data_IF_041668006064
#
_entry.id   IF_041668006064
#
_cell.length_a   1.000
_cell.length_b   1.000
_cell.length_c   1.000
_cell.angle_alpha   90.00
_cell.angle_beta   90.00
_cell.angle_gamma   90.00
#
_symmetry.space_group_name_H-M   'P 1'
#
loop_
_entity.id
_entity.type
_entity.pdbx_description
1 polymer ?
#
# COMPACT_ATOMS: atom_id res chain seq x y z
N UNK A 1 1.65 -0.81 -1.14
CA UNK A 1 1.75 0.35 -2.37
C UNK A 1 3.09 1.03 -2.16
N UNK A 2 3.15 2.67 -2.14
CA UNK A 2 4.28 2.93 -2.26
C UNK A 2 5.76 2.88 -2.20
N UNK A 3 5.86 2.05 -3.44
CA UNK A 3 7.14 1.51 -3.66
C UNK A 3 7.91 2.15 -4.97
N UNK A 4 8.86 3.14 -4.45
CA UNK A 4 10.06 4.03 -5.28
C UNK A 4 10.33 2.71 -6.34
N UNK A 5 10.49 3.15 -7.35
CA UNK A 5 11.09 2.67 -8.59
C UNK A 5 12.86 3.13 -8.56
N UNK A 6 13.35 1.96 -8.57
CA UNK A 6 15.14 1.73 -8.90
C UNK A 6 15.42 1.31 -10.49
N UNK A 7 15.97 1.60 -11.40
CA UNK A 7 16.27 1.92 -12.50
C UNK A 7 17.92 1.26 -12.80
N UNK A 8 18.40 1.27 -13.63
CA UNK A 8 19.70 0.53 -14.27
C UNK A 8 20.64 1.11 -13.83
N UNK A 9 20.68 2.76 -13.03
CA UNK A 9 21.44 3.28 -13.16
C UNK A 9 21.80 3.22 -10.92
N UNK A 10 20.69 2.82 -10.68
CA UNK A 10 20.91 2.62 -9.11
C UNK A 10 22.21 1.38 -8.32
N UNK A 11 22.46 1.50 -7.76
CA UNK A 11 22.83 0.14 -6.67
C UNK A 11 22.40 -1.01 -7.08
N UNK A 12 23.26 -1.73 -7.32
CA UNK A 12 22.54 -3.75 -7.43
C UNK A 12 21.96 -3.91 -6.05
N UNK A 13 22.13 -3.36 -4.58
CA UNK A 13 21.05 -3.63 -3.59
C UNK A 13 20.10 -2.86 -3.56
N UNK A 14 20.00 -1.48 -4.33
CA UNK A 14 18.36 -0.67 -4.41
C UNK A 14 17.62 -1.54 -5.43
N UNK A 15 18.22 -2.41 -6.74
CA UNK A 15 17.58 -2.72 -7.82
C UNK A 15 17.33 -4.02 -7.56
N UNK A 16 17.66 -5.14 -6.97
CA UNK A 16 17.39 -6.25 -6.56
C UNK A 16 16.37 -5.96 -5.55
N UNK A 17 16.24 -5.00 -4.22
CA UNK A 17 15.11 -5.07 -3.58
C UNK A 17 13.88 -4.52 -4.19
N UNK A 18 14.22 -3.42 -5.60
CA UNK A 18 13.32 -3.21 -5.84
C UNK A 18 12.29 -4.24 -6.93
N UNK A 19 13.24 -5.03 -7.37
CA UNK A 19 12.67 -6.17 -8.54
C UNK A 19 11.97 -7.13 -7.55
N UNK A 20 12.57 -7.47 -6.04
CA UNK A 20 12.06 -8.37 -5.51
C UNK A 20 11.31 -8.57 -4.52
N UNK A 21 11.53 -7.54 -3.38
CA UNK A 21 11.61 -6.98 -1.85
C UNK A 21 10.04 -6.47 -2.21
N UNK A 22 9.30 -7.30 -1.40
CA UNK A 22 7.57 -6.51 -0.92
C UNK A 22 7.90 -7.00 0.60
N UNK A 23 6.78 -5.82 1.29
CA UNK A 23 6.37 -6.12 2.83
C UNK A 23 5.07 -6.91 2.41
N UNK A 24 4.68 -7.82 3.10
CA UNK A 24 3.83 -8.48 3.32
C UNK A 24 3.33 -8.96 4.75
N UNK A 25 3.25 -7.58 5.64
CA UNK A 25 2.34 -8.04 6.81
C UNK A 25 1.04 -8.26 7.03
N UNK A 26 0.93 -8.77 7.74
CA UNK A 26 -0.27 -10.10 8.80
C UNK A 26 -0.92 -8.82 9.77
N UNK A 27 -2.13 -8.63 8.83
CA UNK A 27 -2.40 -6.97 9.45
C UNK A 27 -3.06 -5.92 8.48
N UNK A 28 -2.69 -4.75 8.97
CA UNK A 28 -3.32 -3.37 7.93
C UNK A 28 -2.00 -3.49 6.70
N UNK A 29 -2.38 -3.34 5.37
CA UNK A 29 -1.14 -3.30 4.40
C UNK A 29 -1.93 -2.31 3.47
N UNK A 30 -1.38 -1.64 2.89
CA UNK A 30 -2.03 -0.59 2.00
C UNK A 30 -1.35 -1.28 0.53
N UNK A 31 -2.24 -1.24 -0.46
CA UNK A 31 -2.06 -2.15 -1.80
C UNK A 31 -2.62 -1.87 -2.67
N UNK A 32 -2.18 -2.14 -3.94
CA UNK A 32 -2.55 -1.68 -5.57
C UNK A 32 -3.34 -2.63 -6.18
N UNK A 33 -4.85 -1.79 -6.79
CA UNK A 33 -5.81 -2.71 -7.18
C UNK A 33 -5.62 -1.85 -8.72
N UNK A 34 -5.85 -2.66 -9.62
CA UNK A 34 -6.70 -2.46 -10.81
C UNK A 34 -7.79 -2.73 -11.37
N UNK A 35 -8.70 -1.59 -11.47
CA UNK A 35 -10.32 -2.16 -12.06
C UNK A 35 -10.48 -3.11 -13.12
N UNK A 36 -9.76 -4.13 -13.68
CA UNK A 36 -9.80 -4.34 -15.00
C UNK A 36 -10.63 -4.47 -15.90
N UNK A 37 -11.75 -4.92 -15.32
CA UNK A 37 -13.29 -5.02 -15.93
C UNK A 37 -14.30 -4.30 -16.01
N UNK A 38 -13.67 -2.81 -15.76
CA UNK A 38 -14.16 -1.43 -15.49
C UNK A 38 -13.23 -0.31 -16.14
N UNK A 39 -12.95 0.60 -15.58
CA UNK A 39 -12.41 1.46 -15.71
C UNK A 39 -10.59 1.27 -16.26
N UNK A 40 -10.37 0.40 -15.75
CA UNK A 40 -8.85 -0.08 -16.07
C UNK A 40 -8.05 0.83 -15.00
N UNK A 41 -8.42 1.69 -14.37
CA UNK A 41 -7.74 2.59 -13.69
C UNK A 41 -7.00 1.82 -12.03
N UNK A 42 -5.91 2.34 -12.15
CA UNK A 42 -5.36 1.71 -10.47
C UNK A 42 -5.49 2.86 -9.79
N UNK A 43 -5.97 2.53 -8.23
CA UNK A 43 -5.75 2.67 -7.20
C UNK A 43 -5.55 2.13 -6.11
N UNK A 44 -5.02 2.80 -4.72
CA UNK A 44 -4.83 2.30 -3.50
C UNK A 44 -5.89 1.63 -2.65
N UNK A 45 -5.83 0.51 -1.89
CA UNK A 45 -6.35 0.27 -1.00
C UNK A 45 -5.80 0.09 0.54
N UNK A 46 -6.60 0.78 1.78
CA UNK A 46 -5.56 0.12 3.28
C UNK A 46 -6.50 -1.11 3.51
N UNK A 47 -6.45 -2.13 3.67
CA UNK A 47 -7.08 -3.00 3.96
C UNK A 47 -6.73 -4.48 4.83
N UNK A 48 -6.80 -4.52 5.94
CA UNK A 48 -6.39 -5.98 6.88
C UNK A 48 -6.22 -7.19 6.09
N UNK A 49 -5.25 -7.74 6.09
CA UNK A 49 -5.03 -9.01 5.05
C UNK A 49 -5.30 -10.64 5.99
N UNK A 50 -5.46 -10.52 6.92
CA UNK A 50 -6.11 -11.19 8.52
C UNK A 50 -7.76 -10.96 8.19
N UNK A 51 -8.09 -10.06 8.21
CA UNK A 51 -10.23 -10.06 8.20
C UNK A 51 -10.24 -9.89 7.19
N UNK A 52 -9.93 -9.17 6.01
CA UNK A 52 -10.63 -8.80 4.77
C UNK A 52 -11.36 -7.01 4.79
N UNK A 53 -11.00 -7.11 5.90
CA UNK A 53 -11.76 -5.37 6.41
C UNK A 53 -11.29 -4.52 5.34
N UNK A 54 -11.50 -2.88 4.24
CA UNK A 54 -11.05 -2.56 3.88
C UNK A 54 -11.55 -0.91 4.68
N UNK A 55 -10.83 -0.33 5.00
CA UNK A 55 -10.62 0.91 5.63
C UNK A 55 -10.97 2.15 5.11
N UNK A 56 -10.88 2.20 3.59
CA UNK A 56 -10.52 2.99 2.37
C UNK A 56 -10.22 3.00 1.15
N UNK A 57 -10.10 3.36 0.33
CA UNK A 57 -9.45 3.54 -1.21
C UNK A 57 -9.41 4.96 -1.48
N UNK A 58 -8.12 5.19 -2.21
CA UNK A 58 -7.25 6.56 -2.75
C UNK A 58 -7.06 6.59 -4.02
N UNK A 59 -6.34 7.52 -4.63
CA UNK A 59 -5.93 7.74 -5.64
C UNK A 59 -4.22 7.02 -6.04
N UNK A 60 -4.28 6.53 -7.21
CA UNK A 60 -2.61 5.57 -7.55
C UNK A 60 -1.33 6.58 -7.01
N UNK A 61 -1.94 8.30 -7.76
CA UNK A 61 -0.60 9.15 -7.26
C UNK A 61 -0.50 9.54 -6.19
N UNK A 62 -1.35 9.36 -5.06
CA UNK A 62 -0.97 9.78 -3.59
C UNK A 62 0.42 9.04 -3.25
N UNK A 63 1.19 9.75 -2.50
CA UNK A 63 2.78 9.04 -1.73
C UNK A 63 2.62 8.35 -0.55
N UNK A 64 1.54 8.99 0.19
CA UNK A 64 1.30 8.41 1.27
C UNK A 64 -0.38 8.25 1.43
N UNK A 65 -0.70 7.53 2.40
CA UNK A 65 -2.06 7.17 3.05
C UNK A 65 -2.33 8.51 3.30
N UNK A 66 -3.42 8.90 2.96
CA UNK A 66 -4.44 9.78 3.67
C UNK A 66 -4.62 9.98 4.85
N UNK A 67 -5.09 11.21 5.52
CA UNK A 67 -5.55 11.42 6.70
C UNK A 67 -5.93 10.66 7.47
N UNK A 68 -7.41 10.84 6.32
CA UNK A 68 -9.06 10.03 6.80
C UNK A 68 -8.68 8.85 6.81
N UNK A 69 -7.84 8.39 5.72
CA UNK A 69 -7.81 6.75 6.08
C UNK A 69 -6.86 6.26 7.21
N UNK A 70 -5.69 7.13 7.36
CA UNK A 70 -4.94 6.75 9.02
C UNK A 70 -5.69 6.78 10.29
N UNK A 71 -6.93 7.35 10.01
CA UNK A 71 -8.22 7.78 11.17
C UNK A 71 -8.59 6.96 11.37
N UNK A 72 -9.63 5.88 9.82
CA UNK A 72 -10.42 5.13 9.91
C UNK A 72 -9.72 3.42 10.43
N UNK A 73 -8.62 3.63 10.16
CA UNK A 73 -7.63 2.71 10.84
C UNK A 73 -7.22 2.82 12.18
N UNK A 74 -6.88 3.48 12.88
CA UNK A 74 -7.10 4.05 13.85
C UNK A 74 -7.69 4.01 14.82
N UNK A 75 -9.24 3.93 14.49
CA UNK A 75 -10.25 3.59 14.97
C UNK A 75 -10.65 2.52 15.33
N UNK A 76 -10.19 1.49 14.35
CA UNK A 76 -10.55 0.07 14.39
C UNK A 76 -9.52 -0.85 14.86
N UNK A 77 -8.25 -0.38 14.94
CA UNK A 77 -7.34 -0.89 15.24
C UNK A 77 -6.44 0.07 16.08
N UNK A 78 -6.42 0.84 17.20
CA UNK A 78 -5.97 1.36 17.86
C UNK A 78 -4.30 1.08 17.97
N UNK A 79 -4.11 0.36 18.50
CA UNK A 79 -2.66 -0.63 18.38
C UNK A 79 -1.95 -0.17 16.58
N UNK A 80 -2.45 -0.07 16.05
CA UNK A 80 -1.20 -0.05 14.70
C UNK A 80 -0.73 1.14 14.93
N UNK A 81 0.80 0.77 14.73
CA UNK A 81 1.81 1.92 14.42
C UNK A 81 2.36 2.24 13.33
N UNK A 82 1.28 2.22 11.97
CA UNK A 82 1.53 2.64 10.55
C UNK A 82 2.10 1.90 10.10
N UNK A 83 2.77 2.33 8.83
CA UNK A 83 3.60 1.98 7.64
C UNK A 83 4.63 1.19 8.17
N UNK A 84 5.05 0.11 8.66
CA UNK A 84 6.43 -0.51 8.92
C UNK A 84 6.92 -0.24 7.65
#
# INVERSE_FOLDING_TARGET
AHLKRFGPGSSDTDFEGYLFARKNPKGVHFERWRHAYGCGKWFLAARCTATLEVFGTYPAQTTEPPASIVAAIKARRPDWEGLK
#
